data_IF_904861502898
#
_entry.id   IF_904861502898
#
_cell.length_a   1.000
_cell.length_b   1.000
_cell.length_c   1.000
_cell.angle_alpha   90.00
_cell.angle_beta   90.00
_cell.angle_gamma   90.00
#
_symmetry.space_group_name_H-M   'P 1'
#
loop_
_entity.id
_entity.type
_entity.pdbx_description
1 polymer ?
#
# COMPACT_ATOMS: atom_id res chain seq x y z
N UNK A 1 5.58 -60.15 -22.81
CA UNK A 1 4.91 -58.81 -21.79
C UNK A 1 6.37 -58.06 -20.66
N UNK A 2 7.39 -56.98 -20.82
CA UNK A 2 7.77 -57.28 -19.59
C UNK A 2 7.09 -55.77 -18.58
N UNK A 3 6.89 -56.54 -17.53
CA UNK A 3 6.57 -55.66 -16.33
C UNK A 3 7.17 -54.79 -16.11
N UNK A 4 6.72 -53.49 -16.34
CA UNK A 4 8.14 -52.57 -15.70
C UNK A 4 7.80 -52.46 -14.12
N UNK A 5 8.94 -52.77 -13.66
CA UNK A 5 9.01 -52.48 -11.87
C UNK A 5 8.70 -50.65 -11.33
N UNK A 6 8.34 -50.59 -10.75
CA UNK A 6 8.25 -49.07 -10.03
C UNK A 6 9.18 -48.92 -9.31
N UNK A 7 9.62 -49.67 -8.72
CA UNK A 7 11.28 -49.48 -8.12
C UNK A 7 12.06 -50.56 -8.68
N UNK A 8 13.29 -49.96 -9.09
CA UNK A 8 14.65 -50.42 -9.87
C UNK A 8 15.39 -50.52 -9.10
N UNK A 9 16.57 -51.14 -8.54
CA UNK A 9 17.86 -51.22 -8.39
C UNK A 9 18.58 -51.17 -9.50
N UNK A 10 19.27 -50.40 -9.39
CA UNK A 10 20.47 -50.30 -10.71
C UNK A 10 21.72 -50.68 -10.61
N UNK A 11 22.27 -51.39 -11.58
CA UNK A 11 23.76 -51.97 -11.68
C UNK A 11 24.29 -50.94 -10.52
N UNK A 12 25.51 -51.46 -9.99
CA UNK A 12 26.44 -50.69 -9.59
C UNK A 12 27.59 -50.64 -10.47
N UNK A 13 27.65 -49.37 -10.18
CA UNK A 13 28.77 -48.34 -10.93
C UNK A 13 30.20 -48.34 -10.20
N UNK A 14 31.03 -47.94 -10.74
CA UNK A 14 32.86 -48.55 -10.02
C UNK A 14 33.06 -47.16 -9.78
N UNK A 15 33.32 -46.36 -8.78
CA UNK A 15 33.96 -45.33 -8.81
C UNK A 15 35.69 -45.66 -9.25
N UNK A 16 36.17 -44.53 -10.26
CA UNK A 16 37.22 -44.44 -10.72
C UNK A 16 37.85 -43.30 -9.50
N UNK A 17 38.78 -43.35 -8.78
CA UNK A 17 40.08 -42.42 -8.45
C UNK A 17 40.98 -42.15 -9.09
N UNK A 18 41.88 -40.89 -9.44
CA UNK A 18 43.19 -41.23 -9.82
C UNK A 18 43.23 -41.74 -10.69
N UNK A 19 42.05 -41.83 -11.99
CA UNK A 19 42.65 -43.06 -13.38
C UNK A 19 42.90 -44.73 -12.68
N UNK A 20 42.79 -44.95 -11.36
CA UNK A 20 42.33 -46.03 -10.83
C UNK A 20 41.06 -47.01 -9.87
N UNK A 21 40.62 -47.90 -10.98
CA UNK A 21 40.02 -48.51 -10.33
C UNK A 21 39.48 -48.89 -8.51
N UNK A 22 38.93 -48.69 -7.78
CA UNK A 22 39.08 -48.79 -6.73
C UNK A 22 37.51 -49.62 -6.25
N UNK A 23 37.99 -50.27 -5.13
CA UNK A 23 36.80 -51.08 -3.89
C UNK A 23 35.27 -50.78 -3.99
N UNK A 24 34.90 -49.16 -4.97
CA UNK A 24 34.11 -48.32 -4.15
C UNK A 24 33.04 -48.45 -5.17
N UNK A 25 31.67 -48.13 -5.14
CA UNK A 25 30.45 -48.57 -5.98
C UNK A 25 29.52 -47.85 -5.40
N UNK A 26 28.79 -46.72 -6.87
CA UNK A 26 27.40 -46.41 -6.76
C UNK A 26 26.29 -47.10 -6.95
N UNK A 27 25.66 -47.14 -5.97
CA UNK A 27 24.06 -48.04 -5.73
C UNK A 27 23.27 -46.86 -5.94
N UNK A 28 21.88 -46.91 -6.73
CA UNK A 28 21.25 -45.78 -7.42
C UNK A 28 19.90 -47.04 -7.14
N UNK A 29 18.61 -46.26 -6.80
CA UNK A 29 17.35 -46.68 -6.77
C UNK A 29 16.79 -45.73 -6.95
N UNK A 30 16.17 -46.53 -8.48
CA UNK A 30 15.25 -45.40 -9.68
C UNK A 30 13.63 -45.77 -8.93
N UNK A 31 12.92 -44.72 -8.88
CA UNK A 31 11.35 -44.92 -8.35
C UNK A 31 10.61 -44.36 -9.52
N UNK A 32 10.44 -45.22 -10.37
CA UNK A 32 9.48 -44.30 -11.16
C UNK A 32 7.51 -44.16 -10.70
N UNK A 33 7.08 -42.86 -11.54
CA UNK A 33 6.19 -42.41 -11.14
C UNK A 33 6.32 -41.89 -9.63
N UNK A 34 6.70 -41.42 -8.95
CA UNK A 34 7.08 -40.98 -7.97
C UNK A 34 5.80 -40.37 -7.18
N UNK A 35 4.81 -40.78 -6.39
CA UNK A 35 3.78 -40.50 -5.56
C UNK A 35 3.82 -40.29 -3.99
N UNK A 36 2.73 -39.80 -3.11
CA UNK A 36 3.23 -39.33 -1.93
C UNK A 36 3.29 -40.32 -0.92
N UNK A 37 2.74 -41.72 -1.45
CA UNK A 37 2.83 -42.76 -0.73
C UNK A 37 4.25 -43.74 -0.70
N UNK A 38 5.20 -43.30 -1.87
CA UNK A 38 6.23 -43.35 -1.55
C UNK A 38 7.51 -42.76 -0.73
N UNK A 39 6.80 -41.76 -0.01
CA UNK A 39 7.30 -41.01 1.22
C UNK A 39 7.70 -41.90 2.60
N UNK A 40 8.52 -42.60 2.28
CA UNK A 40 9.06 -43.42 3.36
C UNK A 40 10.58 -43.37 4.04
N UNK A 41 10.99 -44.46 4.51
CA UNK A 41 12.24 -44.89 5.13
C UNK A 41 13.05 -45.71 3.95
N UNK A 42 13.72 -45.76 3.34
CA UNK A 42 14.25 -46.62 2.57
C UNK A 42 15.82 -47.06 3.31
N UNK A 43 16.43 -48.55 3.48
CA UNK A 43 16.90 -48.70 3.91
C UNK A 43 18.52 -49.39 2.55
N UNK A 44 19.31 -49.09 2.36
CA UNK A 44 20.82 -49.00 1.71
C UNK A 44 21.40 -50.36 3.16
N UNK A 45 21.56 -51.82 2.31
CA UNK A 45 22.21 -52.54 2.78
C UNK A 45 23.60 -53.09 2.03
N UNK A 46 24.42 -52.89 2.69
CA UNK A 46 25.76 -53.09 2.03
C UNK A 46 26.25 -54.55 2.75
N UNK A 47 26.47 -55.54 1.85
CA UNK A 47 27.05 -56.84 2.58
C UNK A 47 28.18 -56.99 2.07
N UNK A 48 29.34 -57.47 3.20
CA UNK A 48 30.13 -58.05 2.54
C UNK A 48 31.18 -59.55 3.19
N UNK A 49 31.94 -59.95 2.48
CA UNK A 49 32.62 -61.19 3.53
C UNK A 49 32.98 -60.91 4.82
N UNK A 50 33.39 -59.28 5.57
CA UNK A 50 33.80 -58.80 6.85
C UNK A 50 32.43 -58.64 7.28
N UNK A 51 31.22 -58.94 6.98
CA UNK A 51 29.96 -57.78 7.41
C UNK A 51 29.22 -57.73 6.83
N UNK A 52 28.28 -56.79 7.39
CA UNK A 52 27.23 -56.00 6.78
C UNK A 52 26.71 -54.73 7.57
N UNK A 53 26.57 -53.62 6.90
CA UNK A 53 25.93 -52.73 7.24
C UNK A 53 24.97 -52.11 6.70
N UNK A 54 24.38 -50.82 7.47
CA UNK A 54 23.24 -50.69 6.77
C UNK A 54 22.77 -49.28 6.92
N UNK A 55 22.35 -48.18 6.19
CA UNK A 55 22.28 -46.83 6.00
C UNK A 55 20.54 -46.55 5.52
N UNK A 56 19.89 -46.04 6.60
CA UNK A 56 18.64 -45.41 6.48
C UNK A 56 18.72 -44.06 5.87
N UNK A 57 17.64 -44.12 4.66
CA UNK A 57 17.50 -42.52 4.64
C UNK A 57 15.66 -42.37 4.18
N UNK A 58 15.75 -41.33 4.58
CA UNK A 58 14.26 -40.85 4.22
C UNK A 58 13.73 -39.55 3.11
N UNK A 59 13.05 -40.77 2.75
CA UNK A 59 12.68 -40.01 1.13
C UNK A 59 11.61 -39.07 1.47
N UNK A 60 11.04 -37.81 1.71
CA UNK A 60 10.12 -36.61 1.13
C UNK A 60 9.65 -36.26 -0.22
N UNK A 61 8.31 -36.62 -0.49
CA UNK A 61 7.88 -36.63 -1.72
C UNK A 61 7.35 -34.65 -1.38
N UNK A 62 7.12 -33.68 -2.20
CA UNK A 62 6.70 -32.83 -2.38
C UNK A 62 5.75 -32.63 -3.57
N UNK A 63 4.50 -32.32 -2.93
CA UNK A 63 3.22 -32.80 -4.11
C UNK A 63 3.46 -30.90 -4.89
N UNK A 64 3.22 -30.95 -6.14
CA UNK A 64 3.54 -29.81 -6.64
C UNK A 64 1.63 -29.34 -6.37
N UNK A 65 0.90 -29.71 -6.41
CA UNK A 65 -0.63 -29.29 -6.12
C UNK A 65 -0.48 -28.62 -4.95
N UNK A 66 -0.27 -29.15 -3.69
CA UNK A 66 -0.05 -28.54 -2.66
C UNK A 66 0.33 -26.84 -2.99
N UNK A 67 1.76 -26.52 -3.48
CA UNK A 67 2.32 -25.32 -4.17
C UNK A 67 1.44 -24.39 -5.06
N UNK A 68 0.69 -25.33 -5.98
CA UNK A 68 0.05 -24.10 -7.09
C UNK A 68 -1.24 -23.65 -6.26
N UNK A 69 -2.10 -24.76 -5.24
CA UNK A 69 -3.00 -24.43 -4.36
C UNK A 69 -2.57 -22.51 -3.96
N UNK A 70 -1.33 -22.33 -3.48
CA UNK A 70 -1.00 -21.65 -2.24
C UNK A 70 -0.47 -20.55 -3.09
N UNK A 71 -0.45 -20.54 -4.22
CA UNK A 71 0.37 -19.33 -5.36
C UNK A 71 -1.17 -19.07 -5.92
N UNK A 72 -2.09 -19.85 -6.28
CA UNK A 72 -3.39 -19.16 -6.65
C UNK A 72 -4.31 -18.33 -5.86
N UNK A 73 -4.05 -19.22 -4.22
CA UNK A 73 -5.07 -18.26 -3.15
C UNK A 73 -4.41 -17.03 -3.03
N UNK A 74 -3.15 -16.76 -2.99
CA UNK A 74 -2.00 -15.22 -2.88
C UNK A 74 -2.14 -14.61 -3.89
N UNK A 75 -2.52 -15.11 -4.96
CA UNK A 75 -2.68 -14.42 -6.38
C UNK A 75 -3.76 -13.50 -6.30
N UNK A 76 -5.26 -14.78 -5.82
CA UNK A 76 -6.19 -13.66 -6.06
C UNK A 76 -6.40 -13.09 -4.82
N UNK A 77 -6.08 -13.20 -3.13
CA UNK A 77 -5.76 -12.51 -2.92
C UNK A 77 -5.45 -10.61 -2.67
N UNK A 78 -4.20 -10.68 -3.53
CA UNK A 78 -3.90 -9.66 -3.87
C UNK A 78 -4.44 -8.51 -4.92
N UNK A 79 -5.14 -9.41 -5.81
CA UNK A 79 -5.87 -9.03 -7.19
C UNK A 79 -6.84 -7.88 -6.51
N UNK A 80 -7.66 -9.01 -5.53
CA UNK A 80 -8.94 -8.25 -4.51
C UNK A 80 -8.30 -7.37 -3.86
N UNK A 81 -6.86 -7.38 -3.22
CA UNK A 81 -6.51 -6.07 -2.62
C UNK A 81 -6.26 -5.12 -3.33
N UNK A 82 -5.92 -5.17 -4.70
CA UNK A 82 -5.76 -3.90 -5.01
C UNK A 82 -6.76 -3.53 -5.88
N UNK A 83 -7.81 -4.22 -6.00
CA UNK A 83 -9.10 -3.66 -6.78
C UNK A 83 -9.97 -2.72 -5.79
N UNK A 84 -9.83 -2.99 -4.10
CA UNK A 84 -10.25 -2.62 -3.24
C UNK A 84 -9.56 -0.94 -2.72
N UNK A 85 -8.53 -1.42 -3.39
CA UNK A 85 -7.58 -0.01 -2.87
C UNK A 85 -7.56 1.04 -4.42
N UNK A 86 -7.94 0.43 -5.35
CA UNK A 86 -8.16 1.55 -6.61
C UNK A 86 -9.60 2.08 -6.53
N UNK A 87 -10.40 0.91 -6.27
CA UNK A 87 -11.58 1.84 -5.65
C UNK A 87 -12.08 2.83 -4.80
N UNK A 88 -11.04 2.42 -3.36
CA UNK A 88 -10.80 3.67 -2.61
C UNK A 88 -10.57 4.84 -3.08
N UNK A 89 -9.52 4.79 -3.86
CA UNK A 89 -8.47 5.67 -4.28
C UNK A 89 -9.62 6.68 -5.31
N UNK A 90 -10.10 5.71 -6.58
CA UNK A 90 -10.90 6.48 -6.82
C UNK A 90 -12.35 7.02 -6.78
N UNK A 91 -12.98 6.40 -5.49
CA UNK A 91 -14.05 7.22 -4.90
C UNK A 91 -13.15 8.55 -4.05
N UNK A 92 -12.05 8.65 -3.54
CA UNK A 92 -11.46 10.00 -2.95
C UNK A 92 -11.27 10.95 -4.08
N UNK A 93 -10.87 10.48 -5.15
CA UNK A 93 -10.59 11.18 -6.11
C UNK A 93 -11.92 11.61 -7.12
N UNK A 94 -13.16 11.23 -7.24
CA UNK A 94 -13.90 11.45 -7.49
C UNK A 94 -14.80 12.31 -6.79
N UNK A 95 -15.01 11.99 -5.16
CA UNK A 95 -15.71 12.53 -4.18
C UNK A 95 -14.64 14.55 -4.47
N UNK A 96 -13.17 14.47 -4.51
CA UNK A 96 -12.32 15.60 -4.58
C UNK A 96 -13.27 16.85 -6.01
N UNK A 97 -13.22 15.55 -7.20
CA UNK A 97 -13.80 16.29 -8.50
C UNK A 97 -14.89 16.78 -8.02
N UNK A 98 -15.99 15.96 -7.55
CA UNK A 98 -17.37 16.54 -7.36
C UNK A 98 -17.20 17.48 -6.67
N UNK A 99 -16.58 18.02 -5.51
CA UNK A 99 -16.33 19.09 -4.53
C UNK A 99 -15.75 20.51 -5.70
N UNK A 100 -14.56 20.40 -6.33
CA UNK A 100 -14.38 21.21 -7.47
C UNK A 100 -15.71 21.45 -8.56
N UNK A 101 -16.11 20.47 -8.96
CA UNK A 101 -17.00 20.40 -10.03
C UNK A 101 -18.71 21.98 -9.88
N UNK A 102 -18.84 21.24 -7.73
CA UNK A 102 -19.52 22.35 -7.64
C UNK A 102 -19.34 23.85 -6.97
N UNK A 103 -18.01 23.95 -6.40
CA UNK A 103 -17.83 25.20 -6.06
C UNK A 103 -17.73 26.05 -7.11
N UNK A 104 -17.22 25.25 -8.79
CA UNK A 104 -17.39 26.05 -9.86
C UNK A 104 -18.85 26.57 -10.43
N UNK A 105 -19.96 25.97 -9.76
CA UNK A 105 -21.07 25.94 -10.07
C UNK A 105 -21.94 26.52 -9.33
N UNK A 106 -21.53 26.74 -8.20
CA UNK A 106 -22.07 27.78 -7.17
C UNK A 106 -21.33 29.10 -7.30
N UNK A 107 -20.13 29.66 -7.74
CA UNK A 107 -19.65 30.97 -8.43
C UNK A 107 -20.27 31.04 -10.18
N UNK A 108 -20.26 30.06 -10.96
CA UNK A 108 -21.10 30.60 -12.43
C UNK A 108 -22.81 31.36 -11.72
N UNK A 109 -23.27 30.41 -10.84
CA UNK A 109 -24.83 31.05 -10.39
C UNK A 109 -24.66 32.49 -9.38
N UNK A 110 -24.01 32.83 -8.98
CA UNK A 110 -23.95 33.82 -8.07
C UNK A 110 -23.11 35.14 -8.71
N UNK A 111 -22.55 34.82 -9.74
CA UNK A 111 -21.90 35.60 -11.16
C UNK A 111 -23.04 36.29 -12.17
N UNK A 112 -24.35 35.14 -12.36
CA UNK A 112 -25.18 35.19 -13.48
C UNK A 112 -26.38 36.51 -13.22
N UNK A 113 -26.08 37.43 -12.91
CA UNK A 113 -27.03 38.62 -12.95
C UNK A 113 -27.42 38.55 -14.15
N UNK A 114 -29.04 38.04 -14.68
CA UNK A 114 -29.26 38.02 -15.69
C UNK A 114 -29.25 39.29 -16.66
N UNK A 115 -29.10 39.22 -17.99
CA UNK A 115 -28.92 40.21 -18.86
C UNK A 115 -30.08 41.29 -18.99
N UNK A 116 -30.53 40.61 -18.68
CA UNK A 116 -32.35 40.94 -18.70
C UNK A 116 -32.95 42.03 -17.94
N UNK A 117 -31.90 42.08 -16.58
CA UNK A 117 -32.33 42.78 -16.20
C UNK A 117 -32.04 44.40 -16.28
N UNK A 118 -31.01 44.75 -17.20
CA UNK A 118 -30.54 45.80 -17.66
C UNK A 118 -31.22 46.63 -18.48
N UNK A 119 -32.43 45.34 -19.31
CA UNK A 119 -33.31 46.38 -20.22
C UNK A 119 -34.24 46.87 -19.79
N UNK A 120 -34.86 46.35 -18.72
CA UNK A 120 -36.41 47.04 -18.64
C UNK A 120 -36.69 48.27 -18.25
N UNK A 121 -36.62 49.20 -19.03
CA UNK A 121 -37.96 49.88 -18.66
C UNK A 121 -36.84 51.56 -18.80
N UNK A 122 -36.91 51.78 -20.04
CA UNK A 122 -36.38 53.67 -19.81
C UNK A 122 -37.94 53.97 -20.69
N UNK A 123 -38.85 54.22 -19.66
CA UNK A 123 -40.09 55.39 -20.05
C UNK A 123 -40.66 55.94 -18.70
N UNK A 124 -40.26 56.72 -18.14
CA UNK A 124 -41.82 57.54 -17.27
C UNK A 124 -40.94 58.78 -16.97
N UNK A 125 -41.10 59.77 -17.43
CA UNK A 125 -40.95 61.35 -17.17
C UNK A 125 -42.06 61.91 -15.81
N UNK A 126 -41.46 62.85 -15.04
CA UNK A 126 -41.28 64.02 -14.51
C UNK A 126 -41.08 64.22 -13.16
N UNK A 127 -40.28 65.53 -13.10
CA UNK A 127 -40.29 66.28 -11.58
C UNK A 127 -39.63 66.03 -10.60
N UNK A 128 -38.46 67.17 -10.87
CA UNK A 128 -38.02 68.75 -10.43
C UNK A 128 -37.69 68.57 -8.83
N UNK A 129 -36.17 68.95 -8.74
CA UNK A 129 -36.11 70.18 -7.47
C UNK A 129 -34.79 69.88 -6.89
N UNK A 130 -33.44 70.53 -7.67
CA UNK A 130 -33.27 72.08 -7.31
C UNK A 130 -32.27 71.59 -5.79
N UNK A 131 -31.03 71.36 -5.45
CA UNK A 131 -30.56 72.89 -4.80
C UNK A 131 -28.67 72.80 -5.30
N UNK A 132 -28.15 73.88 -4.98
CA UNK A 132 -26.69 74.52 -5.37
C UNK A 132 -25.78 74.30 -5.26
N UNK A 133 -24.50 74.05 -5.72
CA UNK A 133 -23.05 74.78 -6.04
C UNK A 133 -22.39 74.96 -4.93
N UNK A 134 -20.92 74.86 -4.88
CA UNK A 134 -20.20 74.78 -6.23
C UNK A 134 -18.66 73.95 -5.96
N UNK A 135 -17.72 73.79 -6.98
CA UNK A 135 -16.21 73.27 -7.11
C UNK A 135 -15.61 73.75 -7.20
N UNK A 136 -14.32 73.99 -7.35
CA UNK A 136 -12.97 72.53 -7.23
C UNK A 136 -11.62 72.72 -7.48
N UNK A 137 -11.22 71.70 -6.69
CA UNK A 137 -9.35 71.59 -6.74
C UNK A 137 -9.19 70.61 -7.46
N UNK A 138 -8.35 70.53 -8.31
CA UNK A 138 -7.38 69.68 -9.30
C UNK A 138 -5.99 69.65 -7.97
N UNK A 139 -5.71 68.09 -8.16
CA UNK A 139 -4.14 67.82 -7.85
C UNK A 139 -3.67 66.85 -8.37
N UNK A 140 -2.99 66.86 -9.37
CA UNK A 140 -2.61 65.41 -9.72
C UNK A 140 -0.98 65.48 -8.69
N UNK A 141 -0.86 64.11 -8.81
CA UNK A 141 0.67 63.99 -7.90
C UNK A 141 0.68 62.12 -8.57
N UNK A 142 1.18 61.93 -9.18
CA UNK A 142 2.07 60.62 -9.42
C UNK A 142 3.51 60.57 -8.05
N UNK A 143 3.41 59.03 -7.94
CA UNK A 143 4.70 58.48 -6.90
C UNK A 143 4.12 58.28 -5.89
N UNK A 144 4.26 57.44 -5.09
CA UNK A 144 4.60 55.71 -5.39
C UNK A 144 4.50 54.63 -4.64
N UNK A 145 4.59 53.61 -5.04
CA UNK A 145 3.35 52.78 -4.32
C UNK A 145 3.80 52.00 -2.85
N UNK A 146 2.88 52.01 -1.95
CA UNK A 146 3.26 50.96 -0.74
C UNK A 146 1.61 51.44 -0.14
N UNK A 147 0.50 50.67 -0.20
CA UNK A 147 -0.21 50.42 1.15
C UNK A 147 -1.57 50.03 1.11
N UNK A 148 -2.07 48.72 1.45
CA UNK A 148 -3.38 48.70 2.01
C UNK A 148 -4.08 48.15 0.76
N UNK A 149 -4.28 47.01 0.54
CA UNK A 149 -5.43 46.05 0.33
C UNK A 149 -5.19 44.63 -0.80
N UNK A 150 -4.28 43.66 0.15
CA UNK A 150 -3.99 42.57 -0.48
C UNK A 150 -4.15 41.41 1.29
N UNK A 151 -5.02 41.11 1.42
CA UNK A 151 -4.75 40.26 2.00
C UNK A 151 -4.39 38.37 1.44
N UNK A 152 -3.31 38.40 1.18
CA UNK A 152 -2.46 37.48 1.30
C UNK A 152 -2.21 36.42 2.14
N UNK A 153 -2.72 35.51 1.93
CA UNK A 153 -2.23 34.74 3.12
C UNK A 153 -0.71 33.90 2.77
N UNK A 154 0.09 34.28 3.93
CA UNK A 154 1.90 34.23 3.87
C UNK A 154 1.65 32.56 4.31
N UNK A 155 1.51 31.76 3.81
CA UNK A 155 1.80 30.39 4.21
C UNK A 155 3.42 29.91 4.54
N UNK A 156 4.57 30.79 4.20
CA UNK A 156 5.60 30.85 4.39
C UNK A 156 6.24 31.02 6.04
N UNK A 157 5.73 31.18 6.73
CA UNK A 157 6.04 31.63 8.10
C UNK A 157 6.12 30.32 9.03
N UNK A 158 5.36 29.35 8.65
CA UNK A 158 4.86 28.12 9.61
C UNK A 158 6.67 27.15 9.69
N UNK A 159 7.39 27.14 8.61
CA UNK A 159 8.03 26.24 8.57
C UNK A 159 9.30 26.94 8.98
N UNK A 160 9.59 28.09 9.39
CA UNK A 160 10.80 28.76 10.35
C UNK A 160 10.39 28.41 12.16
N UNK A 161 9.66 28.60 12.50
CA UNK A 161 9.05 27.79 14.27
C UNK A 161 9.26 26.61 14.64
N UNK A 162 9.27 25.73 14.09
CA UNK A 162 9.74 24.29 14.45
C UNK A 162 11.15 23.95 14.89
N UNK A 163 11.84 24.57 15.68
CA UNK A 163 13.08 24.10 16.25
C UNK A 163 13.38 25.05 17.42
N UNK A 164 12.56 25.04 18.59
CA UNK A 164 12.31 25.25 19.93
C UNK A 164 11.77 24.62 20.48
N UNK A 165 11.50 23.29 20.56
CA UNK A 165 10.58 22.30 21.79
C UNK A 165 11.29 21.82 22.88
N UNK A 166 11.83 22.09 23.82
CA UNK A 166 13.09 21.65 24.92
C UNK A 166 12.15 20.83 25.22
N UNK A 167 12.89 19.50 25.83
CA UNK A 167 12.65 17.87 25.77
C UNK A 167 11.91 17.78 27.86
N UNK A 168 11.87 18.60 28.44
CA UNK A 168 11.91 18.50 29.66
C UNK A 168 10.59 19.14 30.15
N UNK A 169 9.69 19.40 29.54
CA UNK A 169 8.17 19.80 29.19
C UNK A 169 7.06 19.23 29.43
N UNK A 170 7.75 17.71 29.34
CA UNK A 170 6.64 16.22 29.29
C UNK A 170 7.04 15.42 30.33
N UNK A 171 6.94 15.89 31.68
CA UNK A 171 7.71 15.15 32.61
C UNK A 171 5.99 15.53 33.86
N UNK A 172 4.78 14.43 33.15
CA UNK A 172 4.09 14.76 34.20
C UNK A 172 4.45 13.89 35.50
N UNK A 173 4.33 14.61 36.21
CA UNK A 173 4.45 13.56 37.93
C UNK A 173 3.04 12.70 37.83
N UNK A 174 3.67 11.44 37.81
CA UNK A 174 2.27 9.93 38.14
C UNK A 174 2.28 10.73 39.48
N UNK A 175 1.22 10.34 39.69
CA UNK A 175 0.41 10.88 41.34
C UNK A 175 -0.46 9.07 41.67
N UNK A 176 0.45 8.50 42.71
CA UNK A 176 0.01 6.88 43.08
C UNK A 176 -1.53 7.02 43.35
N UNK A 177 -2.16 6.40 42.75
CA UNK A 177 -3.51 6.08 43.17
C UNK A 177 -3.75 5.48 44.30
N UNK A 178 -4.06 5.83 45.08
CA UNK A 178 -4.58 5.03 46.25
C UNK A 178 -6.12 4.48 46.43
N UNK A 179 -6.33 3.62 45.84
CA UNK A 179 -7.55 2.43 46.56
C UNK A 179 -7.65 2.27 47.48
N UNK A 180 -8.67 2.61 48.43
CA UNK A 180 -9.48 2.66 49.08
C UNK A 180 -10.58 1.43 48.86
N UNK A 181 -10.37 0.42 49.49
CA UNK A 181 -11.60 -0.57 49.25
C UNK A 181 -13.14 -0.43 50.37
N UNK A 182 -14.07 -0.74 49.37
CA UNK A 182 -15.69 0.07 50.14
C UNK A 182 -15.80 -0.79 51.23
N UNK A 183 -15.88 -0.38 52.46
CA UNK A 183 -16.77 -0.96 53.45
C UNK A 183 -18.53 -1.14 53.25
N UNK A 184 -18.87 -2.26 53.25
CA UNK A 184 -20.05 -3.11 53.43
C UNK A 184 -20.47 -2.72 54.83
N UNK A 185 -21.80 -1.93 54.70
CA UNK A 185 -22.52 -1.76 55.91
C UNK A 185 -23.90 -2.36 55.40
#
# INVERSE_FOLDING_TARGET
>A
ETIESKYEALPLEPITENSQLTNCYWAKLEIRNLQREDARIYTLLVESEKGQDSMSLKLTVRDPTEIKIIAIAVGVGLLLLFTVIGLAAYMILRMRSRRYSKERQDDEDEGSIAADAFYSTQNSITRSQKNSQPAPKVYSRKMHPDDGLSVMYDYNQINKHTRTMSPEALKVRRAPVVLQPPTIV
#
